data_IF_512212694268
#
_entry.id   IF_512212694268
#
_cell.length_a   1.000
_cell.length_b   1.000
_cell.length_c   1.000
_cell.angle_alpha   90.00
_cell.angle_beta   90.00
_cell.angle_gamma   90.00
#
_symmetry.space_group_name_H-M   'P 1'
#
loop_
_entity.id
_entity.type
_entity.pdbx_description
1 polymer ?
#
# COMPACT_ATOMS: atom_id res chain seq x y z
N UNK A 1 8.52 2.57 5.09
CA UNK A 1 8.84 3.65 4.27
C UNK A 1 9.77 3.55 3.07
N UNK A 2 10.98 3.35 3.78
CA UNK A 2 11.89 3.13 3.11
C UNK A 2 12.16 2.20 1.67
N UNK A 3 11.34 1.43 1.97
CA UNK A 3 11.60 -0.15 0.86
C UNK A 3 10.47 0.38 -0.40
N UNK A 4 9.26 1.06 0.22
CA UNK A 4 8.25 1.28 -0.70
C UNK A 4 8.44 2.12 -1.73
N UNK A 5 9.74 3.66 -1.03
CA UNK A 5 9.86 4.37 -2.24
C UNK A 5 11.16 4.20 -2.86
N UNK A 6 11.70 3.32 -2.44
CA UNK A 6 12.61 2.33 -3.14
C UNK A 6 12.21 1.85 -4.50
N UNK A 7 10.77 1.29 -4.35
CA UNK A 7 10.30 0.27 -5.40
C UNK A 7 9.58 1.16 -6.47
N UNK A 8 9.30 2.49 -5.53
CA UNK A 8 8.68 3.27 -6.37
C UNK A 8 9.22 4.08 -7.37
N UNK A 9 10.88 3.91 -7.05
CA UNK A 9 11.68 4.61 -8.13
C UNK A 9 11.59 3.80 -8.84
N UNK A 10 11.67 2.85 -9.21
CA UNK A 10 12.26 2.08 -10.32
C UNK A 10 11.05 1.74 -10.94
N UNK A 11 9.84 2.18 -10.72
CA UNK A 11 8.83 2.08 -10.76
C UNK A 11 7.66 0.85 -11.23
N UNK A 12 8.53 0.13 -10.28
CA UNK A 12 7.93 -1.74 -9.70
C UNK A 12 9.48 -2.48 -10.18
N UNK A 13 8.77 -3.63 -10.10
CA UNK A 13 9.83 -4.64 -10.00
C UNK A 13 9.31 -5.88 -10.77
N UNK A 14 9.98 -6.75 -11.25
CA UNK A 14 9.50 -8.47 -11.59
C UNK A 14 9.43 -9.62 -11.09
N UNK A 15 8.51 -10.14 -10.43
CA UNK A 15 8.94 -10.97 -9.79
C UNK A 15 7.99 -12.52 -10.25
N UNK A 16 9.17 -13.71 -9.99
CA UNK A 16 8.29 -14.77 -10.46
C UNK A 16 6.66 -14.78 -10.30
N UNK A 17 5.73 -15.13 -10.94
CA UNK A 17 4.12 -15.74 -11.00
C UNK A 17 4.56 -16.89 -9.89
N UNK A 18 3.90 -17.10 -9.21
CA UNK A 18 4.15 -18.73 -7.99
C UNK A 18 2.20 -17.54 -7.21
N UNK A 19 2.09 -18.59 -6.06
CA UNK A 19 0.53 -18.67 -5.52
C UNK A 19 0.16 -17.91 -4.52
N UNK A 20 1.91 -17.00 -4.12
CA UNK A 20 1.80 -16.13 -3.41
C UNK A 20 2.05 -14.32 -3.90
N UNK A 21 2.39 -14.57 -5.68
CA UNK A 21 2.73 -13.52 -6.49
C UNK A 21 1.72 -13.38 -7.62
N UNK A 22 0.82 -13.72 -7.46
CA UNK A 22 -0.37 -13.52 -8.91
C UNK A 22 -0.34 -12.49 -9.53
N UNK A 23 -0.49 -12.14 -10.82
CA UNK A 23 -0.51 -11.32 -11.46
C UNK A 23 -1.26 -9.78 -11.13
N UNK A 24 -1.40 -9.18 -10.56
CA UNK A 24 -1.96 -7.96 -10.02
C UNK A 24 -3.03 -7.27 -10.60
N UNK A 25 -4.49 -8.10 -10.65
CA UNK A 25 -5.37 -7.31 -11.43
C UNK A 25 -5.84 -5.95 -11.40
N UNK A 26 -5.24 -5.17 -10.80
CA UNK A 26 -5.71 -3.85 -10.54
C UNK A 26 -4.32 -3.00 -11.34
N UNK A 27 -3.35 -3.41 -12.00
CA UNK A 27 -2.34 -3.18 -12.80
C UNK A 27 -2.91 -3.73 -14.32
N UNK A 28 -3.91 -4.11 -14.83
CA UNK A 28 -4.01 -4.45 -16.02
C UNK A 28 -4.14 -2.90 -17.29
N UNK A 29 -4.20 -2.49 -16.65
CA UNK A 29 -3.95 -0.82 -17.79
C UNK A 29 -2.55 -0.99 -18.28
N UNK A 30 -1.44 -1.59 -17.28
CA UNK A 30 -0.38 -1.62 -17.86
C UNK A 30 0.49 -2.61 -18.81
N UNK A 31 0.76 -1.96 -20.37
CA UNK A 31 0.89 -3.23 -21.23
C UNK A 31 2.13 -4.10 -21.11
N UNK A 32 2.97 -3.47 -19.92
CA UNK A 32 4.23 -4.45 -19.10
C UNK A 32 3.87 -5.35 -18.00
N UNK A 33 2.59 -5.14 -17.67
CA UNK A 33 2.40 -5.56 -16.18
C UNK A 33 3.22 -6.81 -16.04
N UNK A 34 2.86 -7.87 -16.96
CA UNK A 34 3.45 -9.47 -16.94
C UNK A 34 4.54 -9.61 -18.47
N UNK A 35 5.22 -10.39 -18.40
CA UNK A 35 6.65 -10.53 -19.24
C UNK A 35 6.70 -11.97 -18.99
N UNK A 36 7.49 -12.50 -20.21
CA UNK A 36 8.22 -13.76 -19.92
C UNK A 36 9.65 -13.66 -20.87
N UNK A 37 10.69 -14.13 -19.81
CA UNK A 37 11.59 -13.87 -19.79
C UNK A 37 12.34 -14.99 -21.27
N UNK A 38 13.11 -14.75 -21.72
CA UNK A 38 13.96 -15.52 -23.57
C UNK A 38 14.05 -17.15 -22.48
N UNK A 39 14.19 -17.15 -21.82
CA UNK A 39 14.44 -18.53 -21.06
C UNK A 39 12.87 -19.13 -20.66
N UNK A 40 11.79 -18.22 -21.02
CA UNK A 40 10.19 -18.90 -20.50
C UNK A 40 9.68 -18.71 -19.40
N UNK A 41 10.93 -18.15 -18.65
CA UNK A 41 10.07 -17.33 -16.99
C UNK A 41 9.02 -16.52 -17.23
N UNK A 42 7.96 -16.34 -16.49
CA UNK A 42 7.08 -15.90 -16.51
C UNK A 42 7.04 -14.85 -15.52
N UNK A 43 7.05 -13.34 -15.41
CA UNK A 43 7.08 -12.57 -14.41
C UNK A 43 5.84 -11.61 -14.56
N UNK A 44 5.32 -11.35 -13.39
CA UNK A 44 4.64 -10.11 -12.91
C UNK A 44 4.88 -8.92 -12.03
N UNK A 45 4.74 -7.85 -12.57
CA UNK A 45 5.02 -6.54 -12.20
C UNK A 45 4.43 -6.29 -10.57
N UNK A 46 5.59 -6.04 -9.20
CA UNK A 46 5.26 -5.51 -8.04
C UNK A 46 5.41 -4.27 -8.17
N UNK A 47 4.49 -3.44 -7.75
CA UNK A 47 4.31 -2.28 -7.65
C UNK A 47 4.64 -2.03 -6.30
N UNK A 48 4.33 -0.45 -5.68
CA UNK A 48 4.75 -0.55 -4.11
C UNK A 48 3.82 -0.85 -3.19
N UNK A 49 2.56 -0.53 -3.68
CA UNK A 49 1.44 -0.76 -3.01
C UNK A 49 1.31 -2.42 -2.54
N UNK A 50 1.42 -3.30 -4.25
CA UNK A 50 1.12 -4.34 -3.31
C UNK A 50 2.73 -5.60 -2.80
N UNK A 51 3.81 -4.72 -2.77
CA UNK A 51 4.93 -5.18 -2.05
C UNK A 51 4.65 -4.79 -0.79
N UNK A 52 4.20 -3.92 -0.57
CA UNK A 52 3.84 -3.68 1.12
C UNK A 52 2.87 -4.60 1.34
N UNK A 53 1.58 -4.64 0.85
CA UNK A 53 0.43 -5.96 1.36
C UNK A 53 1.66 -6.75 1.25
N UNK A 54 2.51 -7.64 0.47
CA UNK A 54 3.24 -8.90 0.61
C UNK A 54 3.78 -8.85 2.01
N UNK A 55 4.82 -7.73 2.19
CA UNK A 55 5.49 -7.53 3.39
C UNK A 55 4.67 -7.56 5.10
N UNK A 56 3.43 -6.69 4.89
CA UNK A 56 2.80 -6.78 5.83
C UNK A 56 1.73 -8.31 6.23
N UNK A 57 1.57 -8.71 4.78
CA UNK A 57 1.15 -10.45 5.12
C UNK A 57 1.76 -11.51 5.98
N UNK A 58 3.31 -10.87 5.36
CA UNK A 58 4.26 -11.69 6.13
C UNK A 58 4.98 -11.19 7.74
N UNK A 59 4.86 -10.07 7.63
CA UNK A 59 4.62 -9.50 9.42
C UNK A 59 3.67 -9.67 10.01
N UNK A 60 2.79 -9.66 9.83
CA UNK A 60 1.24 -10.56 10.17
C UNK A 60 1.50 -11.80 11.08
N UNK A 61 1.63 -12.48 10.16
CA UNK A 61 1.91 -14.45 10.13
C UNK A 61 3.34 -14.36 11.79
N UNK A 62 4.56 -13.35 11.23
CA UNK A 62 5.97 -14.10 12.22
C UNK A 62 5.93 -13.20 13.38
N UNK A 63 4.96 -11.87 13.56
CA UNK A 63 5.02 -10.83 14.54
C UNK A 63 3.64 -10.48 15.46
N UNK A 64 2.55 -11.09 14.49
CA UNK A 64 1.44 -10.47 14.83
C UNK A 64 1.13 -8.67 14.55
N UNK A 65 1.97 -8.22 13.76
CA UNK A 65 1.41 -6.64 13.68
C UNK A 65 0.97 -6.79 12.44
N UNK A 66 -0.38 -5.99 12.24
CA UNK A 66 -1.06 -5.80 11.66
C UNK A 66 -0.90 -4.31 10.82
N UNK A 67 -0.08 -3.98 9.82
CA UNK A 67 -0.08 -3.25 8.73
C UNK A 67 -1.12 -3.32 7.62
N UNK A 68 -1.80 -1.93 7.58
CA UNK A 68 -2.50 -1.90 6.28
C UNK A 68 -2.28 -0.47 5.64
N UNK A 69 -2.67 -0.72 4.68
CA UNK A 69 -2.78 0.26 3.33
C UNK A 69 -3.59 0.63 3.37
N UNK A 70 -4.54 2.30 3.38
CA UNK A 70 -5.80 2.58 3.34
C UNK A 70 -5.88 3.57 2.22
N UNK A 71 -7.04 3.95 2.40
CA UNK A 71 -7.77 5.27 1.50
C UNK A 71 -9.18 5.69 1.54
N UNK A 72 -9.44 6.97 1.02
CA UNK A 72 -10.69 7.10 1.57
C UNK A 72 -11.34 6.76 0.04
N UNK A 73 -10.63 6.60 -1.38
CA UNK A 73 -10.94 6.35 -2.33
C UNK A 73 -9.95 5.10 -2.93
N UNK A 74 -10.61 3.90 -2.09
CA UNK A 74 -9.60 2.58 -2.21
C UNK A 74 -9.84 1.78 -3.84
N UNK A 75 -9.14 1.76 -4.28
CA UNK A 75 -9.11 0.96 -5.74
C UNK A 75 -9.56 -0.67 -5.49
N UNK A 76 -8.59 -0.85 -4.50
CA UNK A 76 -8.78 -2.77 -3.96
C UNK A 76 -9.71 -2.32 -2.64
N UNK A 77 -11.12 -2.84 -2.67
CA UNK A 77 -12.47 -3.10 -1.37
C UNK A 77 -11.40 -3.26 -0.53
N UNK A 78 -10.56 -4.13 0.09
CA UNK A 78 -9.77 -4.23 1.08
C UNK A 78 -8.72 -3.36 1.61
N UNK A 79 -8.55 -2.26 0.99
CA UNK A 79 -8.04 -1.15 1.51
C UNK A 79 -9.30 -0.02 2.07
N UNK A 80 -10.21 -0.31 2.48
CA UNK A 80 -11.14 0.57 3.09
C UNK A 80 -10.86 0.59 4.50
N UNK A 81 -10.54 2.59 4.49
CA UNK A 81 -10.41 2.47 5.96
C UNK A 81 -11.43 1.96 7.22
N UNK A 82 -10.87 1.23 8.09
CA UNK A 82 -11.60 1.37 9.84
C UNK A 82 -12.07 2.71 9.80
N UNK A 83 -13.06 3.03 10.96
CA UNK A 83 -13.40 4.06 11.49
C UNK A 83 -11.94 5.00 12.23
N UNK A 84 -11.12 4.66 12.51
CA UNK A 84 -10.28 5.03 12.78
C UNK A 84 -9.04 6.10 11.94
N UNK A 85 -8.83 5.27 11.13
CA UNK A 85 -8.18 4.97 9.99
C UNK A 85 -8.98 6.48 8.75
N UNK A 86 -10.00 6.46 9.10
CA UNK A 86 -10.93 7.64 8.38
C UNK A 86 -10.99 8.61 8.64
N UNK A 87 -10.78 9.11 9.81
CA UNK A 87 -10.73 9.82 10.75
C UNK A 87 -9.64 10.69 10.33
N UNK A 88 -8.26 9.69 10.84
CA UNK A 88 -6.85 10.32 10.84
C UNK A 88 -7.00 10.66 9.10
N UNK A 89 -7.27 10.15 7.91
CA UNK A 89 -7.16 10.17 6.51
C UNK A 89 -8.04 11.77 6.04
N UNK A 90 -9.09 12.25 6.73
CA UNK A 90 -10.04 13.47 6.86
C UNK A 90 -8.75 14.24 7.36
N UNK A 91 -8.57 14.28 7.97
CA UNK A 91 -7.08 15.19 9.54
C UNK A 91 -6.32 15.27 8.11
N UNK A 92 -5.58 14.40 7.67
CA UNK A 92 -4.13 14.32 6.57
C UNK A 92 -4.82 15.10 5.25
N UNK A 93 -6.25 15.99 5.39
CA UNK A 93 -6.74 16.72 3.67
C UNK A 93 -5.91 18.41 4.58
N UNK A 94 -5.85 18.19 5.79
CA UNK A 94 -5.61 19.49 6.01
C UNK A 94 -3.97 19.74 6.99
N UNK A 95 -3.70 18.52 7.49
CA UNK A 95 -1.89 17.97 8.13
C UNK A 95 -1.69 16.84 7.84
N UNK A 96 -0.66 17.17 7.26
CA UNK A 96 -0.07 16.00 6.92
C UNK A 96 1.26 15.25 7.77
N UNK A 97 0.85 15.82 9.01
CA UNK A 97 1.79 15.00 10.30
C UNK A 97 1.02 13.65 10.45
N UNK A 98 1.83 12.78 10.71
CA UNK A 98 1.90 11.59 11.18
C UNK A 98 0.78 11.38 12.22
N UNK A 99 -0.24 10.50 12.68
CA UNK A 99 -0.85 10.31 13.73
C UNK A 99 -0.84 9.02 14.89
N UNK A 100 -0.89 8.91 15.86
CA UNK A 100 -0.75 7.34 16.45
C UNK A 100 -1.13 7.73 17.85
N UNK A 101 -2.30 6.81 17.91
CA UNK A 101 -3.06 6.51 19.36
C UNK A 101 -2.98 5.12 19.96
N UNK A 102 -3.52 5.01 21.44
CA UNK A 102 -3.80 3.72 21.93
C UNK A 102 -5.57 3.66 21.56
N UNK A 103 -5.99 2.09 20.44
CA UNK A 103 -6.92 2.29 19.85
C UNK A 103 -7.20 0.59 20.65
N UNK A 104 -8.84 0.26 20.74
CA UNK A 104 -9.05 -1.08 21.12
C UNK A 104 -9.42 -1.79 19.56
N UNK A 105 -8.92 -2.55 19.35
CA UNK A 105 -9.14 -3.70 18.08
C UNK A 105 -9.69 -5.41 18.73
N UNK A 106 -10.67 -5.79 18.54
CA UNK A 106 -10.94 -7.46 18.62
C UNK A 106 -10.75 -7.43 20.64
N UNK A 107 -11.33 -6.28 21.40
CA UNK A 107 -11.21 -6.23 22.37
C UNK A 107 -9.80 -6.14 23.44
N UNK A 108 -8.53 -5.80 22.49
CA UNK A 108 -7.27 -6.00 23.01
C UNK A 108 -6.74 -4.09 22.39
N UNK A 109 -6.01 -3.99 23.42
CA UNK A 109 -5.47 -2.58 23.33
C UNK A 109 -4.23 -2.49 22.44
N UNK A 110 -4.14 -1.61 21.02
CA UNK A 110 -3.34 -1.46 20.03
C UNK A 110 -2.66 -0.11 20.09
N UNK A 111 -1.40 0.20 19.89
CA UNK A 111 -0.81 0.96 19.77
C UNK A 111 -1.10 1.28 18.40
N UNK A 112 -1.64 2.06 17.50
CA UNK A 112 -1.73 2.52 16.30
C UNK A 112 -0.98 4.05 15.87
N UNK A 113 -0.75 3.14 14.53
CA UNK A 113 0.17 4.45 14.08
C UNK A 113 -0.09 4.76 12.61
N UNK A 114 -0.35 5.27 11.91
CA UNK A 114 -0.37 6.07 10.12
C UNK A 114 0.11 7.04 10.36
N UNK A 115 0.54 7.05 8.89
CA UNK A 115 1.43 7.68 7.87
C UNK A 115 0.90 7.95 6.77
N UNK A 116 0.85 9.91 6.13
CA UNK A 116 -0.26 9.97 5.28
C UNK A 116 0.62 9.78 3.80
N UNK A 117 0.21 9.39 3.10
CA UNK A 117 0.78 8.55 1.62
C UNK A 117 0.56 10.09 0.53
N UNK A 118 1.53 10.97 0.22
CA UNK A 118 1.18 12.26 -0.15
C UNK A 118 2.04 11.69 -2.15
N UNK A 119 1.00 12.05 -2.43
CA UNK A 119 1.38 11.80 -4.30
C UNK A 119 2.47 12.43 -4.58
N UNK A 120 3.15 11.84 -5.16
CA UNK A 120 4.48 12.45 -5.66
C UNK A 120 4.68 12.42 -7.39
N UNK A 121 5.07 12.56 -7.94
CA UNK A 121 5.43 12.48 -9.48
C UNK A 121 5.71 10.89 -10.08
N UNK A 122 6.70 10.41 -9.33
CA UNK A 122 6.93 8.43 -9.93
C UNK A 122 5.57 8.19 -9.71
N UNK A 123 4.56 8.60 -8.59
CA UNK A 123 3.27 8.15 -8.09
C UNK A 123 2.29 8.05 -9.49
N UNK A 124 2.34 8.51 -10.21
CA UNK A 124 1.44 9.19 -11.20
C UNK A 124 1.87 8.54 -12.36
N UNK A 125 2.79 7.75 -12.68
CA UNK A 125 3.21 6.43 -13.38
C UNK A 125 2.08 5.70 -13.05
N UNK A 126 1.63 5.02 -12.32
CA UNK A 126 0.36 3.97 -12.26
C UNK A 126 -1.27 4.53 -11.65
N UNK A 127 -1.02 5.49 -11.77
CA UNK A 127 -2.43 6.56 -10.72
C UNK A 127 -2.81 7.57 -11.53
N UNK A 128 -1.81 8.38 -12.63
CA UNK A 128 -2.59 9.33 -13.34
C UNK A 128 -3.92 9.14 -13.79
N UNK A 129 -4.18 7.47 -14.53
CA UNK A 129 -5.35 7.35 -15.11
C UNK A 129 -6.79 7.26 -14.15
N UNK A 130 -6.12 7.53 -12.17
CA UNK A 130 -7.18 7.61 -11.69
C UNK A 130 -7.55 9.13 -11.14
N UNK A 131 -6.77 9.97 -11.72
CA UNK A 131 -7.38 11.66 -11.49
C UNK A 131 -6.16 12.21 -10.66
N UNK A 132 -5.30 11.52 -9.70
CA UNK A 132 -4.28 12.06 -8.99
C UNK A 132 -3.36 12.76 -9.54
N UNK A 133 -3.17 14.10 -8.80
CA UNK A 133 -1.92 14.84 -8.89
C UNK A 133 -1.09 14.78 -7.87
N UNK A 134 0.32 15.79 -8.23
CA UNK A 134 1.13 16.08 -7.20
C UNK A 134 1.03 16.78 -5.95
N UNK A 135 0.99 15.94 -4.92
CA UNK A 135 0.61 16.74 -3.10
C UNK A 135 -0.35 15.99 -2.93
N UNK A 136 -1.26 15.65 -3.42
CA UNK A 136 -2.56 14.96 -3.18
C UNK A 136 -2.54 13.65 -2.08
N UNK A 137 -3.55 13.95 -0.78
CA UNK A 137 -3.11 12.35 -0.18
C UNK A 137 -4.10 11.12 -0.86
N UNK A 138 -3.40 10.29 -1.43
CA UNK A 138 -4.10 9.36 -2.39
C UNK A 138 -4.14 8.42 -0.79
N UNK A 139 -4.04 8.23 0.65
CA UNK A 139 -4.05 7.76 1.79
C UNK A 139 -3.54 7.53 2.72
N UNK A 140 -3.40 6.22 3.43
CA UNK A 140 -2.18 6.31 4.48
C UNK A 140 -1.93 4.63 4.61
N UNK A 141 -0.80 4.62 5.15
CA UNK A 141 0.06 3.43 5.63
C UNK A 141 -0.18 3.27 7.02
N UNK A 142 -0.83 2.26 7.72
CA UNK A 142 -0.82 2.20 9.21
C UNK A 142 -0.37 0.86 9.64
N UNK A 143 0.17 0.77 10.93
CA UNK A 143 0.78 -0.35 11.50
C UNK A 143 -0.12 -0.06 13.13
N UNK A 144 -0.27 -1.02 13.40
CA UNK A 144 -0.58 -1.38 15.04
C UNK A 144 0.07 -3.05 15.53
N UNK A 145 0.38 -2.33 16.54
CA UNK A 145 1.13 -3.14 17.79
C UNK A 145 0.39 -3.44 19.14
N UNK A 146 -0.02 -4.62 19.34
CA UNK A 146 -0.75 -5.00 20.71
C UNK A 146 0.41 -4.28 21.37
N UNK A 147 -0.08 -3.63 22.79
CA UNK A 147 0.32 -2.91 23.79
C UNK A 147 0.47 -4.46 25.38
#
# INVERSE_FOLDING_TARGET
MVYRRWIAKHGGVYVAVNDDTPPNPYLQHLLNRDIVTEQGQKLTLINPAYMTRQVYELAAQQYGAQGHITSLKPLRPQNAPDEWEKQCLEIFTSNSAEIYSIETIDHAEYLRLIYPMITEQRCLKCHAHQGYSVGDIRGGISVSYSV
#
